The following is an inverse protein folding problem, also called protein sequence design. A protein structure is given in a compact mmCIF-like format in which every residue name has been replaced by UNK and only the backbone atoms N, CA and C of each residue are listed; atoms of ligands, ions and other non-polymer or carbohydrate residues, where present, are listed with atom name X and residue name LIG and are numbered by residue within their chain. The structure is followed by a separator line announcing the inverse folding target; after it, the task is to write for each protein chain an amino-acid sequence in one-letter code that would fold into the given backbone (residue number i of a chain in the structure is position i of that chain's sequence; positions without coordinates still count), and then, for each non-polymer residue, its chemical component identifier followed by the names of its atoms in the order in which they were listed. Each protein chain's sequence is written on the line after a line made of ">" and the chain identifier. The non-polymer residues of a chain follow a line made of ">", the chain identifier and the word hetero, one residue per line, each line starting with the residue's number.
data_IF_735142689885
#
_entry.id   IF_735142689885
#
_cell.length_a   1.000
_cell.length_b   1.000
_cell.length_c   1.000
_cell.angle_alpha   90.00
_cell.angle_beta   90.00
_cell.angle_gamma   90.00
#
_symmetry.space_group_name_H-M   'P 1'
#
loop_
_entity.id
_entity.type
_entity.pdbx_description
1 polymer ?
#
# COMPACT_ATOMS: atom_id res chain seq x y z
N UNK A 1 -47.83 14.78 -15.96
CA UNK A 1 -46.97 13.16 -16.47
C UNK A 1 -46.56 13.21 -18.06
N UNK A 2 -46.94 14.58 -18.95
CA UNK A 2 -46.37 14.83 -19.86
C UNK A 2 -44.87 14.96 -20.39
N UNK A 3 -44.51 16.32 -19.53
CA UNK A 3 -43.11 16.53 -19.35
C UNK A 3 -41.96 15.14 -19.33
N UNK A 4 -41.57 14.53 -18.87
CA UNK A 4 -41.53 13.02 -19.06
C UNK A 4 -40.95 12.54 -20.53
N UNK A 5 -42.16 12.51 -20.99
CA UNK A 5 -42.51 11.71 -22.24
C UNK A 5 -41.50 12.95 -23.14
N UNK A 6 -41.66 14.12 -23.26
CA UNK A 6 -40.66 15.16 -23.91
C UNK A 6 -39.37 15.02 -24.21
N UNK A 7 -38.84 14.65 -22.91
CA UNK A 7 -37.55 14.26 -22.51
C UNK A 7 -36.79 13.34 -22.98
N UNK A 8 -37.65 12.52 -22.69
CA UNK A 8 -37.55 10.73 -23.46
C UNK A 8 -37.12 10.88 -25.44
N UNK A 9 -37.94 11.64 -25.89
CA UNK A 9 -38.04 11.78 -27.23
C UNK A 9 -36.62 12.78 -27.57
N UNK A 10 -36.27 13.78 -26.38
CA UNK A 10 -35.35 14.22 -27.00
C UNK A 10 -33.74 13.55 -27.03
N UNK A 11 -33.65 12.48 -26.08
CA UNK A 11 -32.29 12.11 -26.31
C UNK A 11 -32.72 10.57 -26.90
N UNK A 12 -34.19 10.14 -27.45
CA UNK A 12 -34.08 9.64 -28.57
C UNK A 12 -33.37 10.25 -29.93
N UNK A 13 -33.62 11.40 -29.69
CA UNK A 13 -33.53 11.55 -31.25
C UNK A 13 -32.17 12.13 -31.12
N UNK A 14 -31.44 12.82 -30.43
CA UNK A 14 -29.73 12.52 -30.54
C UNK A 14 -28.89 11.62 -30.57
N UNK A 15 -29.76 10.17 -30.13
CA UNK A 15 -28.41 8.76 -30.30
C UNK A 15 -28.70 9.11 -32.02
N UNK A 16 -29.66 9.23 -32.86
CA UNK A 16 -29.74 9.08 -34.43
C UNK A 16 -28.78 10.03 -35.00
N UNK A 17 -28.65 11.05 -34.28
CA UNK A 17 -27.84 11.63 -34.88
C UNK A 17 -26.33 11.25 -35.38
N UNK A 18 -25.92 10.52 -34.22
CA UNK A 18 -24.47 10.50 -34.40
C UNK A 18 -24.08 9.29 -35.19
N UNK A 19 -24.89 8.30 -35.03
CA UNK A 19 -25.11 6.93 -36.79
C UNK A 19 -25.08 7.68 -37.81
N UNK A 20 -25.60 8.77 -37.91
CA UNK A 20 -25.92 9.21 -39.36
C UNK A 20 -24.84 9.50 -40.34
N UNK A 21 -23.78 10.28 -39.08
CA UNK A 21 -22.26 10.82 -39.63
C UNK A 21 -21.45 9.61 -40.17
N UNK A 22 -21.92 8.59 -39.38
CA UNK A 22 -21.05 7.15 -39.57
C UNK A 22 -21.04 7.18 -40.62
N UNK A 23 -22.62 6.62 -41.25
CA UNK A 23 -22.73 6.26 -42.43
C UNK A 23 -22.94 6.76 -43.71
N UNK A 24 -22.85 8.24 -43.39
CA UNK A 24 -22.77 9.21 -44.65
C UNK A 24 -20.78 8.78 -44.88
N UNK A 25 -20.30 9.13 -44.07
CA UNK A 25 -19.18 8.78 -44.08
C UNK A 25 -18.29 7.11 -44.24
N UNK A 26 -19.10 6.30 -44.56
CA UNK A 26 -19.06 5.02 -45.12
C UNK A 26 -19.21 4.85 -46.36
N UNK A 27 -20.38 5.58 -46.73
CA UNK A 27 -20.06 5.54 -48.54
C UNK A 27 -19.16 6.54 -49.17
N UNK A 28 -18.33 7.04 -48.71
CA UNK A 28 -17.44 7.57 -49.71
C UNK A 28 -16.83 7.09 -50.23
N UNK A 29 -16.27 7.57 -51.56
CA UNK A 29 -15.50 6.62 -52.34
C UNK A 29 -14.00 6.65 -52.04
N UNK A 30 -13.17 7.38 -51.05
CA UNK A 30 -11.76 7.30 -50.13
C UNK A 30 -12.01 7.27 -49.16
N UNK A 31 -13.05 6.03 -48.52
CA UNK A 31 -12.97 5.60 -46.94
C UNK A 31 -11.99 5.49 -46.76
N UNK A 32 -10.88 4.91 -47.00
CA UNK A 32 -9.58 4.55 -46.72
C UNK A 32 -8.63 5.55 -46.53
N UNK A 33 -8.83 6.79 -47.30
CA UNK A 33 -8.50 8.10 -46.51
C UNK A 33 -8.63 8.86 -45.70
N UNK A 34 -9.99 8.63 -45.40
CA UNK A 34 -10.45 9.18 -44.02
C UNK A 34 -9.72 8.29 -42.93
N UNK A 35 -10.05 7.06 -42.88
CA UNK A 35 -9.91 6.40 -41.70
C UNK A 35 -8.43 6.66 -41.65
N UNK A 36 -7.23 6.57 -42.44
CA UNK A 36 -5.89 7.05 -42.19
C UNK A 36 -5.88 8.43 -41.10
N UNK A 37 -6.35 9.61 -41.96
CA UNK A 37 -6.34 10.41 -41.05
C UNK A 37 -7.18 10.48 -39.88
N UNK A 38 -8.34 9.55 -39.55
CA UNK A 38 -8.33 9.49 -38.48
C UNK A 38 -7.71 8.79 -37.42
N UNK A 39 -6.90 8.01 -37.94
CA UNK A 39 -5.80 7.20 -37.15
C UNK A 39 -4.75 7.82 -36.93
N UNK A 40 -4.38 8.97 -37.77
CA UNK A 40 -3.02 9.76 -36.91
C UNK A 40 -3.54 10.74 -35.63
N UNK A 41 -4.76 11.05 -36.53
CA UNK A 41 -5.53 12.17 -35.57
C UNK A 41 -5.79 11.76 -33.98
N UNK A 42 -5.78 10.43 -33.74
CA UNK A 42 -6.46 9.25 -33.03
C UNK A 42 -7.62 9.21 -32.72
N UNK A 43 -8.28 9.44 -33.60
CA UNK A 43 -9.42 9.55 -33.84
C UNK A 43 -10.17 7.46 -33.76
N UNK A 44 -10.22 6.53 -32.90
CA UNK A 44 -10.00 5.68 -32.99
C UNK A 44 -11.69 4.43 -33.26
N UNK A 45 -12.80 5.54 -32.41
CA UNK A 45 -14.27 5.30 -32.25
C UNK A 45 -14.55 5.65 -33.72
N UNK A 46 -14.13 6.87 -34.24
CA UNK A 46 -15.05 7.47 -35.36
C UNK A 46 -14.61 6.25 -36.33
N UNK A 47 -13.21 6.05 -36.31
CA UNK A 47 -12.61 4.83 -37.44
C UNK A 47 -13.41 3.33 -37.41
N UNK A 48 -13.83 2.94 -36.32
CA UNK A 48 -14.24 1.61 -35.57
C UNK A 48 -15.78 1.74 -36.36
N UNK A 49 -16.20 2.88 -35.59
CA UNK A 49 -17.48 2.69 -36.11
C UNK A 49 -18.29 3.24 -37.51
N UNK A 50 -17.48 4.10 -38.09
CA UNK A 50 -17.31 3.97 -39.90
C UNK A 50 -17.37 2.94 -40.54
N UNK A 51 -15.80 2.08 -40.16
CA UNK A 51 -15.67 0.54 -40.73
C UNK A 51 -16.81 -0.33 -40.75
N UNK A 52 -17.87 -0.10 -39.62
CA UNK A 52 -19.35 -1.15 -39.53
C UNK A 52 -20.02 -1.14 -40.19
N UNK A 53 -20.30 0.36 -40.64
CA UNK A 53 -21.21 0.74 -41.68
C UNK A 53 -20.80 0.69 -43.07
N UNK A 54 -19.50 -0.08 -43.25
CA UNK A 54 -19.43 -0.15 -44.63
C UNK A 54 -20.14 -2.15 -45.22
N UNK A 55 -20.95 -1.29 -46.30
CA UNK A 55 -21.12 -2.14 -47.24
C UNK A 55 -20.31 -3.48 -47.57
N UNK A 56 -20.41 -4.66 -47.84
CA UNK A 56 -19.50 -5.77 -48.34
C UNK A 56 -19.58 -5.69 -50.12
N UNK A 57 -20.76 -4.55 -50.39
CA UNK A 57 -20.62 -4.04 -52.32
C UNK A 57 -19.34 -3.08 -52.49
N UNK A 58 -18.88 -2.51 -51.32
CA UNK A 58 -17.76 -1.21 -51.57
C UNK A 58 -16.80 -1.85 -52.23
N UNK A 59 -16.46 -1.11 -53.40
CA UNK A 59 -14.71 -1.50 -53.88
C UNK A 59 -13.77 -2.17 -53.09
N UNK A 60 -13.82 -1.28 -52.13
CA UNK A 60 -12.27 -1.44 -51.28
C UNK A 60 -13.14 -2.25 -49.92
N UNK A 61 -13.80 -3.15 -49.97
CA UNK A 61 -14.47 -3.91 -48.40
C UNK A 61 -13.38 -4.63 -48.12
N UNK A 62 -13.35 -5.43 -48.49
CA UNK A 62 -11.43 -6.67 -48.14
C UNK A 62 -10.30 -5.63 -47.48
N UNK A 63 -9.78 -4.96 -48.33
CA UNK A 63 -9.02 -3.76 -47.41
C UNK A 63 -9.54 -2.67 -46.36
N UNK A 64 -10.13 -2.62 -46.25
CA UNK A 64 -11.39 -1.73 -45.02
C UNK A 64 -11.40 -2.58 -43.71
N UNK A 65 -12.00 -4.05 -44.21
CA UNK A 65 -11.86 -5.14 -43.11
C UNK A 65 -10.64 -5.37 -42.64
N UNK A 66 -9.21 -5.16 -43.10
CA UNK A 66 -8.02 -5.89 -42.94
C UNK A 66 -7.81 -4.80 -41.93
N UNK A 67 -8.23 -3.52 -42.16
CA UNK A 67 -7.63 -1.81 -41.47
C UNK A 67 -7.85 -2.24 -39.53
N UNK A 68 -9.12 -2.83 -39.15
CA UNK A 68 -9.88 -3.18 -37.74
C UNK A 68 -8.57 -4.02 -37.09
N UNK A 69 -7.83 -4.39 -37.51
CA UNK A 69 -6.46 -5.51 -36.68
C UNK A 69 -5.43 -4.22 -36.11
N UNK A 70 -5.31 -3.28 -37.52
CA UNK A 70 -4.31 -1.91 -37.00
C UNK A 70 -4.74 -1.07 -36.07
N UNK A 71 -6.11 -0.42 -36.76
CA UNK A 71 -6.75 0.17 -35.68
C UNK A 71 -6.88 -0.10 -34.19
N UNK A 72 -7.39 -1.33 -33.71
CA UNK A 72 -7.04 -2.08 -32.87
C UNK A 72 -5.86 -1.87 -32.00
N UNK A 73 -4.97 -2.36 -32.55
CA UNK A 73 -3.73 -2.39 -32.21
C UNK A 73 -2.94 -0.75 -31.79
N UNK A 74 -3.30 -0.12 -32.77
CA UNK A 74 -2.56 2.02 -32.65
C UNK A 74 -4.06 1.65 -31.41
N UNK A 75 -4.56 1.38 -31.44
CA UNK A 75 -5.81 2.29 -30.38
C UNK A 75 -5.41 1.65 -29.02
N UNK A 76 -5.19 0.46 -28.30
CA UNK A 76 -4.54 -0.59 -27.56
C UNK A 76 -2.97 0.60 -27.06
N UNK A 77 -2.43 0.45 -28.05
CA UNK A 77 -0.71 1.79 -27.77
C UNK A 77 -1.60 2.89 -27.24
N UNK A 78 -2.59 3.16 -27.73
CA UNK A 78 -2.69 4.67 -27.20
C UNK A 78 -3.20 4.43 -25.66
N UNK A 79 -4.29 3.86 -25.28
CA UNK A 79 -4.63 3.65 -23.96
C UNK A 79 -3.60 3.28 -23.29
N UNK A 80 -3.18 2.19 -23.80
CA UNK A 80 -1.29 1.86 -22.47
C UNK A 80 -0.98 2.85 -22.53
N UNK A 81 -0.26 4.23 -23.16
CA UNK A 81 0.30 5.40 -23.29
C UNK A 81 -0.51 6.38 -22.09
N UNK A 82 -1.50 6.81 -22.22
CA UNK A 82 -2.48 7.13 -21.59
C UNK A 82 -2.59 6.72 -19.99
N UNK A 83 -2.71 5.44 -19.85
CA UNK A 83 -2.84 4.82 -18.28
C UNK A 83 -1.43 4.82 -17.75
N UNK A 84 -0.16 5.16 -18.73
CA UNK A 84 1.05 5.16 -18.09
C UNK A 84 1.05 6.81 -17.77
N UNK A 85 0.69 7.11 -18.80
CA UNK A 85 1.17 9.15 -18.24
C UNK A 85 -0.01 9.50 -17.40
N UNK A 86 -0.72 9.08 -16.97
CA UNK A 86 -2.07 9.75 -15.98
C UNK A 86 -1.56 8.76 -14.67
N UNK A 87 -0.95 7.42 -14.32
CA UNK A 87 -0.17 6.85 -13.27
C UNK A 87 0.94 7.77 -12.54
N UNK A 88 1.15 8.47 -13.60
CA UNK A 88 2.52 9.21 -13.29
C UNK A 88 2.18 10.55 -12.75
N UNK A 89 0.97 11.43 -13.45
CA UNK A 89 0.69 12.51 -13.35
C UNK A 89 -0.15 12.16 -11.55
N UNK A 90 -0.53 11.04 -11.29
CA UNK A 90 -1.30 10.92 -9.70
C UNK A 90 -0.29 10.24 -8.83
N UNK A 91 0.76 9.80 -9.22
CA UNK A 91 1.84 9.57 -8.58
C UNK A 91 2.24 11.12 -7.86
N UNK A 92 2.37 11.84 -8.89
CA UNK A 92 2.54 13.63 -8.61
C UNK A 92 1.59 14.28 -7.89
N UNK A 93 0.32 13.62 -7.42
CA UNK A 93 -0.55 14.56 -6.84
C UNK A 93 -0.91 15.71 -7.93
N UNK A 94 -1.01 15.27 -9.18
CA UNK A 94 -1.00 15.95 -10.31
C UNK A 94 -2.66 15.94 -11.25
N UNK A 95 -3.47 15.96 -10.39
CA UNK A 95 -5.10 14.99 -10.39
C UNK A 95 -5.71 15.80 -11.33
N UNK A 96 -5.26 17.18 -11.86
CA UNK A 96 -6.52 17.88 -12.68
C UNK A 96 -5.53 17.49 -14.37
N UNK A 97 -4.48 17.79 -14.17
CA UNK A 97 -3.55 16.84 -15.68
C UNK A 97 -4.01 15.79 -16.08
N UNK A 98 -3.97 14.21 -14.42
CA UNK A 98 -4.72 13.43 -15.35
C UNK A 98 -5.70 13.31 -15.70
N UNK A 99 -6.98 13.73 -15.03
CA UNK A 99 -8.15 14.36 -15.51
C UNK A 99 -8.31 14.85 -17.24
N UNK A 100 -7.52 15.48 -17.29
CA UNK A 100 -7.72 16.21 -18.42
C UNK A 100 -7.28 15.02 -20.14
N UNK A 101 -6.21 14.57 -19.36
CA UNK A 101 -5.65 13.05 -20.15
C UNK A 101 -6.97 12.18 -20.06
N UNK A 102 -7.25 11.35 -19.32
CA UNK A 102 -8.78 10.34 -19.43
C UNK A 102 -9.65 10.95 -20.21
N UNK A 103 -10.03 12.14 -20.02
CA UNK A 103 -11.14 12.94 -20.80
C UNK A 103 -10.84 12.80 -22.17
N UNK A 104 -9.55 13.67 -22.56
CA UNK A 104 -9.06 13.58 -23.71
C UNK A 104 -9.64 12.06 -24.56
N UNK A 105 -8.59 10.86 -24.24
CA UNK A 105 -8.50 9.65 -24.11
C UNK A 105 -10.03 8.59 -24.51
N UNK A 106 -10.68 9.46 -23.30
CA UNK A 106 -11.85 8.95 -23.40
C UNK A 106 -12.71 9.42 -24.00
N UNK A 107 -13.09 10.68 -25.03
CA UNK A 107 -13.47 11.05 -26.18
C UNK A 107 -13.22 10.17 -27.47
N UNK A 108 -12.41 9.49 -27.26
CA UNK A 108 -11.30 9.25 -28.99
C UNK A 108 -11.48 7.49 -28.67
N UNK A 109 -11.86 6.86 -27.51
CA UNK A 109 -11.88 5.44 -27.14
C UNK A 109 -12.82 5.24 -26.12
N UNK A 110 -13.79 5.51 -26.40
CA UNK A 110 -15.09 5.59 -24.95
C UNK A 110 -15.62 3.96 -24.49
N UNK A 111 -15.05 3.21 -25.52
CA UNK A 111 -15.48 1.83 -25.43
C UNK A 111 -14.59 0.58 -24.71
N UNK A 112 -13.19 1.24 -24.42
CA UNK A 112 -12.15 0.71 -24.26
C UNK A 112 -12.33 0.15 -22.44
N UNK A 113 -12.41 -1.35 -22.36
CA UNK A 113 -12.74 -1.59 -21.04
C UNK A 113 -11.60 -1.02 -19.86
N UNK A 114 -9.84 -1.56 -20.75
CA UNK A 114 -9.22 -1.04 -19.43
C UNK A 114 -9.35 0.47 -19.37
N UNK A 115 -8.77 1.51 -20.10
CA UNK A 115 -9.50 3.18 -19.56
C UNK A 115 -10.06 3.10 -19.12
N UNK A 116 -11.35 2.67 -19.44
CA UNK A 116 -12.57 2.80 -18.35
C UNK A 116 -12.44 2.41 -17.16
N UNK A 117 -11.58 1.36 -16.67
CA UNK A 117 -11.51 0.63 -15.63
C UNK A 117 -10.35 1.30 -14.74
N UNK A 118 -9.12 1.98 -15.49
CA UNK A 118 -8.25 2.66 -15.08
C UNK A 118 -8.82 4.13 -14.60
N UNK A 119 -9.77 5.01 -15.30
CA UNK A 119 -10.52 6.22 -14.95
C UNK A 119 -11.22 6.03 -13.67
N UNK A 120 -12.03 4.75 -13.45
CA UNK A 120 -13.25 4.68 -12.18
C UNK A 120 -11.81 4.76 -10.93
N UNK A 121 -10.77 3.48 -11.47
CA UNK A 121 -9.96 3.82 -10.10
C UNK A 121 -9.14 4.90 -9.47
N UNK A 122 -9.02 5.60 -10.99
CA UNK A 122 -8.57 7.21 -11.07
C UNK A 122 -9.30 7.98 -9.90
N UNK A 123 -10.75 7.87 -10.40
CA UNK A 123 -11.58 8.85 -9.75
C UNK A 123 -11.57 8.08 -8.12
N UNK A 124 -11.64 7.08 -7.57
CA UNK A 124 -11.96 6.53 -5.88
C UNK A 124 -10.41 6.72 -5.44
N UNK A 125 -9.36 6.65 -6.23
CA UNK A 125 -7.98 7.61 -5.69
C UNK A 125 -7.92 9.15 -5.35
N UNK A 126 -8.29 9.57 -6.22
CA UNK A 126 -8.68 11.13 -6.00
C UNK A 126 -9.79 11.19 -4.88
N UNK A 127 -10.57 10.69 -4.76
CA UNK A 127 -11.76 10.76 -3.65
C UNK A 127 -10.95 10.70 -2.50
N UNK A 128 -10.00 9.27 -2.43
CA UNK A 128 -9.20 9.34 -0.92
C UNK A 128 -8.53 10.24 -0.79
N UNK A 129 -8.00 10.67 -1.66
CA UNK A 129 -6.72 12.40 -1.66
C UNK A 129 -7.51 13.25 -0.76
N UNK A 130 -8.85 13.31 -2.15
CA UNK A 130 -9.49 14.55 -1.42
C UNK A 130 -10.00 14.49 0.26
N UNK A 131 -10.56 13.61 0.44
CA UNK A 131 -11.17 13.15 1.65
C UNK A 131 -9.62 13.40 3.09
N UNK A 132 -8.73 12.66 2.58
CA UNK A 132 -7.32 12.84 3.84
C UNK A 132 -7.22 14.38 3.21
N UNK A 133 -7.23 15.34 2.42
CA UNK A 133 -6.79 16.49 2.66
C UNK A 133 -7.99 17.37 3.56
N UNK A 134 -9.26 16.95 3.40
CA UNK A 134 -10.30 18.10 4.42
C UNK A 134 -10.39 16.67 5.67
N UNK A 135 -10.52 15.51 5.58
CA UNK A 135 -9.89 14.98 7.36
C UNK A 135 -8.61 16.18 8.07
N UNK A 136 -7.75 16.48 6.80
CA UNK A 136 -6.74 17.28 7.73
C UNK A 136 -6.85 18.69 7.87
N UNK A 137 -7.87 19.46 7.06
CA UNK A 137 -8.10 20.71 6.77
C UNK A 137 -8.71 20.56 7.95
N UNK A 138 -10.14 19.51 8.36
CA UNK A 138 -10.70 19.60 9.74
C UNK A 138 -9.89 19.65 11.37
N UNK A 139 -9.22 18.33 11.12
CA UNK A 139 -8.36 18.85 12.33
C UNK A 139 -7.52 19.84 12.49
N UNK A 140 -6.87 20.57 11.77
CA UNK A 140 -6.38 21.59 11.95
C UNK A 140 -7.25 23.09 12.13
N UNK A 141 -8.61 23.22 11.95
CA UNK A 141 -9.06 24.16 11.89
C UNK A 141 -9.84 24.30 13.44
N UNK A 142 -9.83 22.59 14.16
CA UNK A 142 -10.76 22.20 14.87
C UNK A 142 -9.50 22.57 16.59
N UNK A 143 -8.13 22.42 16.01
CA UNK A 143 -6.88 22.91 17.14
C UNK A 143 -6.65 24.55 17.01
N UNK A 144 -7.09 24.84 15.66
CA UNK A 144 -6.74 26.69 16.13
C UNK A 144 -8.24 27.27 16.70
N UNK A 145 -9.30 26.59 16.60
CA UNK A 145 -10.61 26.79 16.88
C UNK A 145 -10.39 26.65 18.85
N UNK A 146 -9.81 25.68 19.04
CA UNK A 146 -9.71 25.43 20.57
C UNK A 146 -9.02 26.42 21.05
N UNK A 147 -7.68 26.66 20.50
CA UNK A 147 -6.67 27.92 20.81
C UNK A 147 -7.35 29.30 20.80
N UNK A 148 -8.30 29.58 20.10
CA UNK A 148 -8.21 31.09 19.22
C UNK A 148 -9.57 31.84 19.85
N UNK A 149 -10.54 30.53 20.35
CA UNK A 149 -12.07 30.88 20.80
C UNK A 149 -11.99 31.61 22.26
N UNK A 150 -11.26 30.88 23.36
CA UNK A 150 -10.87 31.51 24.23
C UNK A 150 -9.99 32.89 24.57
N UNK A 151 -9.55 33.10 23.68
CA UNK A 151 -8.48 34.16 23.36
C UNK A 151 -9.39 35.62 23.24
N UNK A 152 -10.49 34.98 22.01
CA UNK A 152 -11.58 35.95 21.33
C UNK A 152 -12.35 36.35 22.54
N UNK A 153 -13.15 35.36 23.07
CA UNK A 153 -13.94 35.77 24.32
C UNK A 153 -13.67 36.72 25.32
N UNK A 154 -12.16 36.54 25.47
CA UNK A 154 -11.99 37.11 26.86
C UNK A 154 -11.89 38.92 26.15
N UNK A 155 -11.40 38.98 25.21
CA UNK A 155 -11.51 40.68 24.45
C UNK A 155 -12.80 40.46 24.08
N UNK A 156 -13.68 40.44 23.68
CA UNK A 156 -15.31 40.56 23.44
C UNK A 156 -15.82 40.62 24.90
N UNK A 157 -15.42 40.19 26.14
CA UNK A 157 -15.59 40.19 27.38
C UNK A 157 -15.30 41.45 27.84
N UNK A 158 -13.96 41.83 27.74
CA UNK A 158 -12.97 42.86 27.83
C UNK A 158 -13.62 44.75 27.29
N UNK A 159 -14.46 44.37 25.97
CA UNK A 159 -14.95 45.63 25.18
C UNK A 159 -15.90 45.13 24.70
N UNK A 160 -17.42 45.35 25.94
CA UNK A 160 -18.43 44.79 25.36
C UNK A 160 -19.41 45.66 24.60
N UNK A 161 -18.90 46.99 24.63
CA UNK A 161 -19.82 47.76 23.57
C UNK A 161 -18.78 47.40 22.25
N UNK A 162 -18.06 47.07 21.89
CA UNK A 162 -18.10 46.95 20.49
C UNK A 162 -18.57 46.02 20.01
N UNK A 163 -19.43 46.32 19.08
CA UNK A 163 -19.98 45.55 17.94
C UNK A 163 -19.17 44.02 17.82
N UNK A 164 -18.18 45.31 16.86
CA UNK A 164 -16.98 43.89 16.09
C UNK A 164 -16.73 42.80 16.41
N UNK A 165 -16.30 43.25 17.68
CA UNK A 165 -15.70 41.96 18.84
C UNK A 165 -16.92 41.24 19.33
N UNK A 166 -17.96 41.11 19.60
CA UNK A 166 -19.20 40.57 19.82
C UNK A 166 -18.94 39.66 18.38
N UNK A 167 -19.10 40.19 17.33
CA UNK A 167 -19.69 39.51 16.07
C UNK A 167 -18.40 39.01 15.55
N UNK A 168 -17.37 39.58 16.12
CA UNK A 168 -15.98 38.05 15.78
C UNK A 168 -16.17 36.75 16.79
N UNK A 169 -16.33 37.07 17.92
CA UNK A 169 -16.42 35.75 18.77
C UNK A 169 -17.59 34.91 18.45
N UNK A 170 -18.84 35.41 18.05
CA UNK A 170 -20.14 34.99 17.44
C UNK A 170 -19.71 34.17 16.72
N UNK A 171 -19.63 34.84 15.49
CA UNK A 171 -18.96 33.91 14.59
C UNK A 171 -18.01 32.34 14.38
N UNK A 172 -16.85 32.67 15.44
CA UNK A 172 -15.89 32.03 15.98
C UNK A 172 -17.00 30.76 16.49
N UNK A 173 -17.26 31.34 17.56
CA UNK A 173 -18.23 30.00 18.11
C UNK A 173 -19.15 29.11 16.68
N UNK A 174 -19.90 30.13 16.14
CA UNK A 174 -20.48 29.17 15.08
C UNK A 174 -19.97 28.45 14.72
N UNK A 175 -18.58 28.76 13.99
CA UNK A 175 -17.52 27.86 13.09
C UNK A 175 -17.10 26.62 14.19
N UNK A 176 -17.02 27.05 15.48
CA UNK A 176 -16.82 25.74 16.68
C UNK A 176 -17.80 25.17 16.54
N UNK A 177 -19.33 25.52 16.63
CA UNK A 177 -20.52 24.44 16.79
C UNK A 177 -20.54 23.90 15.19
N UNK A 178 -20.22 24.25 14.36
CA UNK A 178 -20.18 23.48 12.58
C UNK A 178 -19.19 22.37 12.85
N UNK A 179 -17.96 22.66 13.13
CA UNK A 179 -16.69 21.86 13.68
C UNK A 179 -16.95 20.53 14.63
N UNK A 180 -17.72 20.73 15.27
CA UNK A 180 -17.98 19.76 16.38
C UNK A 180 -19.10 18.88 15.89
N UNK A 181 -20.10 19.45 14.66
CA UNK A 181 -20.78 18.48 13.76
C UNK A 181 -19.55 17.20 12.84
N UNK A 182 -19.04 18.25 12.30
CA UNK A 182 -18.30 17.54 10.83
C UNK A 182 -16.91 16.46 11.96
N UNK A 183 -16.69 16.97 13.18
CA UNK A 183 -16.05 15.82 13.78
C UNK A 183 -16.58 14.73 14.56
N UNK A 184 -17.93 15.13 14.80
CA UNK A 184 -18.53 13.79 15.36
C UNK A 184 -19.15 12.73 14.18
N UNK A 185 -19.32 13.49 12.81
CA UNK A 185 -19.53 12.96 11.43
C UNK A 185 -18.26 12.18 11.01
N UNK A 186 -16.96 12.64 11.56
CA UNK A 186 -15.61 12.21 11.16
C UNK A 186 -15.76 10.90 12.10
N UNK A 187 -15.46 10.74 12.89
CA UNK A 187 -15.62 9.88 14.00
C UNK A 187 -16.35 9.23 13.32
N UNK A 188 -17.85 8.92 13.73
CA UNK A 188 -19.22 7.49 13.36
C UNK A 188 -18.58 7.37 11.95
N UNK A 189 -18.09 7.91 10.28
CA UNK A 189 -17.46 7.32 9.55
C UNK A 189 -16.38 6.37 10.02
N UNK A 190 -15.15 7.01 11.00
CA UNK A 190 -14.05 6.00 10.63
C UNK A 190 -14.79 4.74 11.60
N UNK A 191 -15.28 5.09 12.59
CA UNK A 191 -16.18 3.90 13.25
C UNK A 191 -16.97 2.78 12.30
N UNK A 192 -17.39 3.43 11.50
CA UNK A 192 -18.10 2.10 10.10
C UNK A 192 -16.73 1.78 9.53
N UNK A 193 -15.56 2.36 9.08
CA UNK A 193 -14.61 1.83 8.66
C UNK A 193 -13.40 1.40 9.70
N UNK A 194 -14.20 0.70 11.16
CA UNK A 194 -13.09 0.19 11.57
C UNK A 194 -11.85 1.00 11.91
N UNK A 195 -11.31 2.34 11.97
CA UNK A 195 -10.37 2.98 11.91
C UNK A 195 -10.37 3.76 13.50
N UNK A 196 -10.45 2.85 14.22
CA UNK A 196 -10.75 3.26 16.17
C UNK A 196 -9.78 4.19 16.29
N UNK A 197 -8.30 4.40 16.05
CA UNK A 197 -7.44 5.58 16.37
C UNK A 197 -8.09 6.98 15.83
N UNK A 198 -8.27 7.10 14.51
CA UNK A 198 -8.88 7.95 13.70
C UNK A 198 -10.39 8.63 14.16
N UNK A 199 -11.17 7.81 14.52
CA UNK A 199 -12.35 7.90 15.31
C UNK A 199 -12.27 8.41 16.56
N UNK A 200 -11.40 8.47 17.31
CA UNK A 200 -10.69 8.79 18.58
C UNK A 200 -10.32 10.39 18.60
N UNK A 201 -9.43 10.24 17.70
CA UNK A 201 -9.18 11.39 17.58
C UNK A 201 -10.43 12.43 17.24
N UNK A 202 -10.92 12.32 16.73
CA UNK A 202 -12.34 13.07 15.86
C UNK A 202 -13.15 13.51 17.30
N UNK A 203 -13.18 12.62 17.92
CA UNK A 203 -14.31 12.85 18.80
C UNK A 203 -13.55 13.28 20.43
N UNK A 204 -12.45 13.61 20.40
CA UNK A 204 -12.02 14.27 21.59
C UNK A 204 -11.78 15.54 21.08
N UNK A 205 -11.47 16.00 19.84
CA UNK A 205 -11.20 17.16 19.39
C UNK A 205 -12.49 17.76 19.45
N UNK A 206 -13.63 16.98 19.14
CA UNK A 206 -14.91 17.42 19.34
C UNK A 206 -15.36 17.90 21.23
N UNK A 207 -14.85 17.42 21.67
CA UNK A 207 -15.35 17.43 23.37
C UNK A 207 -14.35 18.69 23.67
N UNK A 208 -13.44 18.54 22.86
CA UNK A 208 -12.26 20.13 23.50
C UNK A 208 -12.77 21.66 22.78
N UNK A 209 -13.82 21.54 21.73
CA UNK A 209 -14.42 22.31 21.51
C UNK A 209 -15.51 22.78 21.97
N UNK A 210 -16.06 22.31 23.60
CA UNK A 210 -16.59 22.73 24.40
C UNK A 210 -18.77 22.23 23.43
N UNK A 211 -18.43 21.09 23.16
CA UNK A 211 -20.31 20.84 22.20
C UNK A 211 -20.97 21.14 22.69
N UNK A 212 -22.41 21.83 22.78
CA UNK A 212 -23.81 21.68 22.69
C UNK A 212 -24.32 20.40 23.93
N UNK A 213 -25.22 20.64 25.02
CA UNK A 213 -25.56 19.41 25.72
C UNK A 213 -26.17 18.61 24.55
N UNK A 214 -26.81 18.62 23.36
CA UNK A 214 -27.05 17.64 22.40
C UNK A 214 -25.57 16.94 21.95
N UNK A 215 -24.89 17.73 21.28
CA UNK A 215 -23.74 17.49 21.08
C UNK A 215 -22.87 16.50 22.20
N UNK A 216 -22.97 17.29 23.42
CA UNK A 216 -22.08 15.99 23.93
C UNK A 216 -22.93 14.73 24.86
N UNK A 217 -24.26 14.81 24.40
CA UNK A 217 -24.68 13.71 24.65
C UNK A 217 -24.42 12.42 23.67
N UNK A 218 -24.17 12.67 22.42
CA UNK A 218 -23.64 11.78 20.92
C UNK A 218 -22.64 11.88 21.28
N UNK A 219 -21.46 12.51 21.96
CA UNK A 219 -19.49 12.69 21.81
C UNK A 219 -19.58 11.37 23.07
N UNK A 220 -20.63 11.18 24.30
CA UNK A 220 -20.52 10.77 25.28
C UNK A 220 -20.54 9.14 24.72
N UNK A 221 -21.65 8.73 24.15
CA UNK A 221 -22.68 7.53 23.10
C UNK A 221 -20.79 6.95 22.38
N UNK A 222 -20.69 8.27 21.63
CA UNK A 222 -19.25 7.37 20.36
C UNK A 222 -18.43 7.07 21.51
N UNK A 223 -17.83 7.54 22.28
CA UNK A 223 -16.79 7.20 23.20
C UNK A 223 -16.84 6.08 24.15
N UNK A 224 -17.94 5.98 24.28
CA UNK A 224 -18.51 4.80 24.96
C UNK A 224 -17.57 2.99 23.62
N UNK A 225 -18.73 3.34 22.77
CA UNK A 225 -18.37 2.55 21.54
C UNK A 225 -17.21 2.70 21.31
N UNK A 226 -16.04 3.35 21.03
CA UNK A 226 -14.43 3.70 20.97
C UNK A 226 -13.79 2.93 21.80
N UNK A 227 -14.19 2.79 22.96
CA UNK A 227 -13.45 2.28 24.21
C UNK A 227 -13.52 0.53 23.86
N UNK A 228 -15.16 0.57 24.53
CA UNK A 228 -15.36 -1.04 23.77
C UNK A 228 -14.96 -1.74 22.78
N UNK A 229 -14.68 -1.23 21.25
CA UNK A 229 -14.03 -1.67 20.58
C UNK A 229 -12.18 -1.46 20.57
N UNK A 230 -11.50 -0.58 21.13
CA UNK A 230 -10.50 -0.79 21.62
C UNK A 230 -9.89 -1.80 22.54
N UNK A 231 -10.94 -1.83 23.64
CA UNK A 231 -10.62 -3.17 24.60
C UNK A 231 -10.76 -4.65 23.79
N UNK A 232 -11.84 -4.61 22.82
CA UNK A 232 -12.21 -5.63 22.02
C UNK A 232 -10.69 -5.89 21.01
N UNK A 233 -10.25 -5.12 20.51
CA UNK A 233 -9.48 -5.26 19.29
C UNK A 233 -7.91 -5.68 20.60
N UNK A 234 -7.89 -4.42 21.50
CA UNK A 234 -5.99 -5.30 22.19
C UNK A 234 -6.48 -6.69 22.67
N UNK A 235 -7.35 -7.23 23.04
CA UNK A 235 -7.76 -8.58 23.85
C UNK A 235 -7.52 -9.72 22.80
N UNK A 236 -7.88 -8.71 21.71
CA UNK A 236 -7.91 -9.81 20.07
C UNK A 236 -6.32 -10.32 19.94
N UNK A 237 -5.40 -8.52 20.02
CA UNK A 237 -4.04 -8.93 19.65
C UNK A 237 -3.30 -9.39 20.35
N UNK A 238 -3.47 -9.05 21.96
CA UNK A 238 -2.82 -9.74 22.88
C UNK A 238 -2.80 -11.46 22.75
N UNK A 239 -3.93 -12.01 22.81
CA UNK A 239 -4.46 -13.58 22.50
C UNK A 239 -3.56 -13.81 21.03
N UNK A 240 -3.70 -12.84 20.17
CA UNK A 240 -2.82 -13.42 18.70
C UNK A 240 -1.25 -13.35 18.52
N UNK A 241 -0.82 -12.37 19.16
CA UNK A 241 0.85 -12.45 20.18
C UNK A 241 0.93 -13.29 21.05
N UNK A 242 0.35 -13.68 21.92
CA UNK A 242 0.49 -14.95 22.60
C UNK A 242 0.26 -16.18 21.98
N UNK A 243 -0.59 -16.65 21.14
CA UNK A 243 -0.71 -17.68 20.15
C UNK A 243 0.50 -17.82 18.91
N UNK A 244 1.57 -16.56 18.94
CA UNK A 244 2.72 -16.33 18.00
C UNK A 244 3.76 -16.73 18.58
N UNK A 245 3.54 -16.08 20.14
CA UNK A 245 5.03 -16.96 21.00
C UNK A 245 5.07 -18.39 21.09
N UNK A 246 4.01 -19.11 21.54
CA UNK A 246 3.41 -20.53 21.27
C UNK A 246 4.18 -21.25 20.21
N UNK A 247 3.41 -20.84 19.01
CA UNK A 247 3.36 -21.59 18.19
C UNK A 247 5.51 -21.32 17.91
N UNK A 248 6.33 -20.13 18.26
CA UNK A 248 7.55 -19.92 18.50
C UNK A 248 8.07 -21.16 19.34
N UNK A 249 7.97 -20.55 20.13
CA UNK A 249 8.34 -22.00 21.48
C UNK A 249 8.35 -23.33 20.73
N UNK A 250 7.54 -23.28 20.26
CA UNK A 250 6.72 -25.24 19.67
C UNK A 250 7.70 -25.70 18.52
N UNK A 251 8.41 -24.26 17.51
CA UNK A 251 9.15 -24.87 17.02
C UNK A 251 10.89 -24.72 17.28
N UNK A 252 10.85 -24.08 18.21
CA UNK A 252 12.04 -23.85 19.25
C UNK A 252 12.64 -25.39 19.60
N UNK A 253 11.22 -26.28 20.51
CA UNK A 253 11.17 -27.37 21.04
C UNK A 253 11.60 -28.10 19.75
N UNK A 254 10.89 -28.28 18.74
CA UNK A 254 11.11 -29.40 17.79
C UNK A 254 12.21 -29.14 16.76
N UNK A 255 13.41 -27.93 16.92
CA UNK A 255 14.50 -27.59 16.54
C UNK A 255 15.22 -28.33 17.51
N UNK A 256 15.66 -28.09 18.62
CA UNK A 256 15.88 -28.57 20.16
C UNK A 256 15.85 -29.62 20.04
N UNK A 257 15.02 -30.68 19.82
CA UNK A 257 14.69 -31.97 20.28
C UNK A 257 15.13 -32.99 19.17
N UNK A 258 15.46 -32.40 17.60
CA UNK A 258 16.50 -32.85 16.59
C UNK A 258 18.05 -32.31 16.38
N UNK A 259 18.68 -31.63 17.70
CA UNK A 259 20.01 -31.37 18.21
C UNK A 259 20.16 -30.68 16.86
N UNK A 260 18.96 -29.38 16.01
CA UNK A 260 19.09 -28.41 15.65
C UNK A 260 19.35 -27.07 16.14
N UNK A 261 20.51 -27.05 16.81
CA UNK A 261 21.19 -25.95 17.99
C UNK A 261 21.49 -24.59 17.07
N UNK A 262 21.42 -24.85 15.71
CA UNK A 262 22.14 -23.55 15.48
C UNK A 262 20.12 -22.97 14.94
N UNK A 263 19.35 -23.63 14.54
CA UNK A 263 17.94 -23.65 14.44
C UNK A 263 17.15 -23.18 15.84
N UNK A 264 17.81 -23.79 16.58
CA UNK A 264 17.01 -23.54 18.08
C UNK A 264 17.80 -21.72 18.28
N UNK A 265 18.31 -22.05 18.95
CA UNK A 265 19.31 -20.36 18.61
C UNK A 265 18.67 -19.23 18.21
N UNK A 266 18.64 -19.45 16.70
CA UNK A 266 18.07 -18.54 15.70
C UNK A 266 16.84 -18.17 16.09
N UNK A 267 15.65 -19.19 16.67
CA UNK A 267 14.50 -18.84 16.52
C UNK A 267 13.99 -18.12 17.93
N UNK A 268 15.21 -18.41 18.86
CA UNK A 268 14.79 -18.55 20.78
C UNK A 268 15.12 -16.76 20.91
N UNK A 269 16.50 -16.28 19.72
CA UNK A 269 16.94 -14.95 20.57
C UNK A 269 15.37 -14.58 19.59
N UNK A 270 14.85 -14.77 18.65
CA UNK A 270 14.21 -13.93 18.20
C UNK A 270 12.83 -13.76 19.37
N UNK A 271 12.60 -14.63 19.67
CA UNK A 271 11.50 -14.78 20.80
C UNK A 271 11.73 -13.63 21.49
N UNK A 272 12.91 -14.01 22.61
CA UNK A 272 13.64 -12.90 23.69
C UNK A 272 13.81 -11.79 23.01
N UNK A 273 14.03 -11.15 21.90
CA UNK A 273 14.20 -9.94 21.24
C UNK A 273 13.05 -9.00 21.39
N UNK A 274 12.03 -9.86 21.14
CA UNK A 274 10.13 -9.46 21.36
C UNK A 274 9.96 -9.07 22.20
N UNK A 275 10.12 -9.99 23.93
CA UNK A 275 9.39 -10.67 24.95
C UNK A 275 10.99 -10.31 25.82
N UNK A 276 11.33 -9.48 26.07
CA UNK A 276 12.43 -8.83 26.98
C UNK A 276 11.40 -9.50 28.51
N UNK A 277 12.36 -9.67 29.15
CA UNK A 277 12.18 -9.89 30.63
C UNK A 277 11.30 -10.96 31.56
N UNK A 278 10.71 -11.93 29.89
CA UNK A 278 10.16 -13.20 30.00
C UNK A 278 10.95 -14.24 30.95
N UNK A 279 10.90 -14.87 32.23
CA UNK A 279 11.49 -15.42 32.94
C UNK A 279 11.72 -16.88 32.19
N UNK A 280 10.37 -17.56 31.28
CA UNK A 280 10.46 -18.69 31.11
C UNK A 280 11.60 -19.01 29.16
N UNK A 281 11.50 -17.85 28.98
CA UNK A 281 12.78 -17.44 27.89
C UNK A 281 13.90 -17.88 28.13
N UNK A 282 13.93 -16.76 29.41
CA UNK A 282 15.73 -17.14 29.83
C UNK A 282 15.90 -18.29 30.02
N UNK A 283 15.09 -19.44 30.88
CA UNK A 283 15.41 -20.59 31.29
C UNK A 283 15.84 -21.78 30.43
N UNK A 284 14.63 -21.45 29.16
CA UNK A 284 15.18 -22.16 28.18
C UNK A 284 16.25 -21.56 27.08
N UNK A 285 16.65 -20.12 27.26
CA UNK A 285 18.05 -19.86 26.69
C UNK A 285 19.35 -20.20 27.16
N UNK A 286 19.11 -20.46 29.11
CA UNK A 286 20.45 -21.33 29.61
C UNK A 286 20.35 -22.86 29.35
N UNK A 287 19.16 -23.50 29.07
CA UNK A 287 19.34 -24.79 28.49
C UNK A 287 19.87 -24.74 27.17
N UNK A 288 19.78 -23.98 26.59
CA UNK A 288 20.12 -24.10 25.12
C UNK A 288 21.42 -23.78 24.97
N UNK A 289 22.19 -22.98 25.99
CA UNK A 289 23.27 -22.42 25.72
C UNK A 289 24.40 -23.37 26.52
N UNK A 290 24.02 -24.40 27.20
CA UNK A 290 24.46 -25.32 28.42
C UNK A 290 24.88 -26.35 26.88
N UNK A 291 23.70 -26.43 26.11
CA UNK A 291 23.76 -27.68 24.68
C UNK A 291 24.61 -27.47 23.89
N UNK A 292 24.61 -26.42 23.09
CA UNK A 292 25.54 -25.63 22.76
C UNK A 292 26.80 -25.42 22.96
N UNK A 293 27.65 -25.14 24.07
CA UNK A 293 28.92 -25.30 24.26
C UNK A 293 29.26 -26.84 24.67
N UNK A 294 28.27 -27.40 25.42
CA UNK A 294 28.85 -29.20 25.10
C UNK A 294 29.37 -29.67 24.12
N UNK A 295 28.43 -29.31 22.78
CA UNK A 295 28.82 -29.96 21.24
C UNK A 295 29.32 -29.19 21.05
N UNK A 296 29.86 -27.83 21.16
CA UNK A 296 31.25 -26.60 20.55
C UNK A 296 32.50 -27.57 21.56
N UNK A 297 32.64 -27.55 22.57
CA UNK A 297 33.71 -28.51 23.46
C UNK A 297 33.98 -29.92 22.82
N UNK A 298 32.80 -30.74 22.78
CA UNK A 298 32.81 -32.26 21.97
C UNK A 298 33.32 -31.91 20.11
N UNK A 299 32.89 -31.14 19.72
CA UNK A 299 33.61 -30.76 18.33
C UNK A 299 35.02 -30.17 17.55
N UNK A 300 34.79 -29.14 18.65
CA UNK A 300 36.34 -28.58 19.17
C UNK A 300 37.43 -30.07 18.80
N UNK A 301 36.98 -30.90 19.74
CA UNK A 301 38.41 -31.64 20.21
C UNK A 301 38.42 -32.85 19.05
N UNK A 302 36.84 -33.65 18.78
CA UNK A 302 37.11 -33.98 17.59
C UNK A 302 37.85 -33.50 16.27
N UNK A 303 37.49 -32.32 15.79
CA UNK A 303 38.31 -31.24 14.89
C UNK A 303 39.68 -31.25 15.37
N UNK A 304 40.29 -30.88 15.93
CA UNK A 304 41.67 -31.13 16.44
C UNK A 304 42.21 -32.69 16.32
N UNK A 305 41.31 -34.03 16.68
CA UNK A 305 42.25 -35.00 16.17
C UNK A 305 41.34 -35.69 15.21
N UNK A 306 40.91 -34.93 14.31
CA UNK A 306 41.41 -34.77 12.45
C UNK A 306 42.11 -34.11 11.83
N UNK A 307 42.42 -33.08 12.54
CA UNK A 307 43.67 -32.09 12.19
C UNK A 307 45.09 -33.28 12.25
N UNK A 308 45.59 -33.27 13.60
CA UNK A 308 46.27 -34.11 14.03
C UNK A 308 46.28 -35.41 13.37
N UNK A 309 45.77 -36.02 12.69
CA UNK A 309 45.82 -37.27 11.79
C UNK A 309 46.12 -36.71 10.00
N UNK A 310 45.94 -35.36 10.00
CA UNK A 310 46.43 -34.77 8.78
C UNK A 310 44.95 -34.65 7.66
N UNK A 311 43.51 -34.75 8.51
CA UNK A 311 42.76 -34.86 8.16
C UNK A 311 42.24 -33.30 7.71
N UNK A 312 42.82 -32.67 7.28
CA UNK A 312 42.76 -30.92 7.36
C UNK A 312 41.45 -30.55 7.09
N UNK A 313 40.77 -30.66 6.07
CA UNK A 313 39.54 -30.81 5.24
C UNK A 313 38.58 -31.00 6.00
N UNK A 314 38.37 -32.30 6.66
CA UNK A 314 37.68 -33.08 7.40
C UNK A 314 37.26 -32.28 8.78
N UNK A 315 38.55 -31.39 9.53
CA UNK A 315 38.51 -30.50 10.27
C UNK A 315 37.99 -29.51 10.34
N UNK A 316 38.32 -28.65 9.13
CA UNK A 316 37.75 -27.71 8.59
C UNK A 316 36.55 -27.62 8.62
N UNK A 317 35.80 -28.49 7.73
CA UNK A 317 34.38 -28.11 7.68
C UNK A 317 33.59 -28.62 9.11
N UNK A 318 34.26 -30.03 9.93
CA UNK A 318 33.99 -29.75 11.36
C UNK A 318 33.45 -28.29 12.07
N UNK A 319 34.76 -27.85 12.41
CA UNK A 319 35.02 -26.17 12.81
C UNK A 319 34.06 -25.43 11.99
N UNK A 320 34.00 -25.26 10.89
CA UNK A 320 33.05 -24.23 9.99
C UNK A 320 31.67 -24.61 10.60
N UNK A 321 31.21 -26.04 10.48
CA UNK A 321 29.75 -26.32 10.95
C UNK A 321 29.24 -25.97 12.38
N UNK A 322 30.38 -25.85 13.04
CA UNK A 322 30.10 -25.24 14.63
C UNK A 322 29.87 -23.77 14.47
N UNK A 323 30.66 -22.90 13.93
CA UNK A 323 30.92 -21.51 14.01
C UNK A 323 29.51 -21.22 13.26
N UNK A 324 28.67 -21.92 12.74
CA UNK A 324 27.26 -21.44 12.53
C UNK A 324 26.45 -21.58 13.66
N UNK A 325 26.52 -22.26 14.90
CA UNK A 325 25.86 -22.48 15.85
C UNK A 325 26.54 -21.55 17.11
N UNK A 326 27.53 -21.27 17.46
CA UNK A 326 28.09 -20.03 17.80
C UNK A 326 29.43 -19.06 17.11
N UNK A 327 28.90 -18.02 16.02
CA UNK A 327 29.36 -17.28 15.28
C UNK A 327 30.44 -16.22 15.87
N UNK A 328 30.42 -16.18 17.21
CA UNK A 328 31.57 -15.27 18.06
C UNK A 328 32.22 -16.57 18.80
N UNK A 329 32.88 -17.49 18.57
CA UNK A 329 33.31 -18.01 19.49
C UNK A 329 34.81 -17.83 18.58
N UNK A 330 35.92 -17.30 19.09
CA UNK A 330 37.08 -16.88 19.22
C UNK A 330 37.82 -18.26 19.25
N UNK A 331 37.58 -19.16 19.49
CA UNK A 331 38.57 -20.34 19.36
C UNK A 331 38.33 -21.23 18.35
N UNK A 332 36.91 -21.18 17.53
CA UNK A 332 36.38 -22.25 16.46
C UNK A 332 37.23 -20.98 15.13
N UNK A 333 37.05 -19.88 15.21
CA UNK A 333 37.75 -18.92 14.05
C UNK A 333 39.27 -18.93 13.96
N UNK A 334 39.89 -19.30 15.22
CA UNK A 334 41.23 -19.86 15.19
C UNK A 334 41.49 -20.79 14.30
N UNK A 335 40.99 -21.85 15.01
CA UNK A 335 41.22 -22.91 14.54
C UNK A 335 40.91 -23.29 12.80
N UNK A 336 40.00 -22.78 12.34
CA UNK A 336 39.67 -22.23 10.70
C UNK A 336 40.57 -21.64 10.35
N UNK A 337 41.24 -20.60 10.73
CA UNK A 337 42.13 -19.96 10.08
C UNK A 337 43.57 -21.02 9.94
N UNK A 338 43.77 -21.63 10.77
CA UNK A 338 45.08 -22.44 10.92
C UNK A 338 44.63 -23.16 10.02
N UNK A 339 43.75 -24.11 9.89
CA UNK A 339 43.32 -25.33 8.41
C UNK A 339 43.33 -24.38 6.94
N UNK A 340 42.55 -23.52 6.73
CA UNK A 340 42.52 -22.54 5.65
C UNK A 340 44.14 -22.49 5.33
N UNK A 341 45.47 -21.85 5.90
CA UNK A 341 46.58 -21.69 5.66
C UNK A 341 47.29 -22.87 5.60
N UNK A 342 46.92 -23.98 6.01
CA UNK A 342 47.18 -25.27 5.73
C UNK A 342 47.24 -25.78 4.78
N UNK A 343 45.60 -25.61 4.35
CA UNK A 343 45.15 -26.09 3.20
C UNK A 343 45.51 -25.62 1.69
N UNK A 344 45.99 -23.84 1.31
CA UNK A 344 46.55 -23.31 0.91
C UNK A 344 47.97 -23.84 0.32
N UNK A 345 48.99 -23.75 1.41
CA UNK A 345 50.03 -24.29 1.36
C UNK A 345 50.00 -25.64 0.21
N UNK A 346 49.55 -26.54 0.97
CA UNK A 346 49.26 -28.05 0.56
C UNK A 346 48.87 -27.59 -1.28
N UNK A 347 47.83 -27.00 -1.27
CA UNK A 347 47.45 -26.84 -2.71
C UNK A 347 48.45 -25.90 -3.60
N UNK A 348 49.47 -25.15 -3.32
CA UNK A 348 50.41 -24.56 -3.65
C UNK A 348 51.94 -25.62 -4.22
N UNK A 349 51.84 -26.56 -3.38
CA UNK A 349 52.83 -27.67 -3.49
C UNK A 349 52.53 -29.11 -4.33
N UNK A 350 50.97 -29.32 -4.22
CA UNK A 350 50.77 -29.82 -5.49
C UNK A 350 50.47 -29.56 -6.74
N UNK A 351 50.20 -28.22 -6.60
CA UNK A 351 50.31 -27.43 -8.42
C UNK A 351 51.95 -27.05 -8.78
N UNK A 352 52.82 -26.72 -7.88
CA UNK A 352 54.12 -27.09 -8.19
C UNK A 352 54.52 -28.55 -8.63
N UNK A 353 54.26 -29.51 -8.37
CA UNK A 353 54.88 -30.28 -8.67
C UNK A 353 54.21 -30.74 -9.83
N UNK A 354 53.40 -30.83 -10.10
CA UNK A 354 52.56 -30.73 -11.24
C UNK A 354 52.96 -30.08 -12.63
N UNK A 355 53.87 -28.94 -12.23
CA UNK A 355 54.70 -28.12 -13.38
C UNK A 355 55.61 -28.42 -13.70
N UNK A 356 56.32 -29.59 -13.08
CA UNK A 356 57.57 -30.02 -12.91
C UNK A 356 58.28 -30.98 -13.50
N UNK A 357 57.47 -31.71 -14.89
CA UNK A 357 57.39 -32.67 -15.64
C UNK A 357 57.93 -32.66 -17.16
#
# INVERSE_FOLDING_TARGET
>A
MMLKNFTLAIVLASQLFVSSCAYINAQRNDVNGLITKWIAEQEFDKARDTLKQVKTTHPQYLKLMLRNKEIFKKSNKFVAKTIKQTHFFIRENKWEDAYTVYNFALNRVSKNKSLNFSYKTYLLKRQVYINKLKHKLLINTAHSLIKDLPIQQKIALAVKESSTEQNKYDTLRSRATETVSELINCSSKNLKLKRINTSKKCIQLAQMLEPSKESSGKIKLQLRKINKLSIKNNKKRLKAESNSITKAINKYKAAFAKNDLHAANTILNKIIANNKGNYELTKLKSILDESINKKIETGIETGRILYSKGNIKLALDKWSSLLKIDPENIELKSHISRAERVLRKLRTLTSKDNNGD
#
